data_IF_929574059131
#
_entry.id   IF_929574059131
#
_cell.length_a   1.000
_cell.length_b   1.000
_cell.length_c   1.000
_cell.angle_alpha   90.00
_cell.angle_beta   90.00
_cell.angle_gamma   90.00
#
_symmetry.space_group_name_H-M   'P 1'
#
loop_
_entity.id
_entity.type
_entity.pdbx_description
1 polymer ?
#
# COMPACT_ATOMS: atom_id res chain seq x y z
N UNK A 1 -8.99 -28.00 -13.39
CA UNK A 1 -10.81 -28.26 -14.29
C UNK A 1 -10.38 -27.72 -15.41
N UNK A 2 -10.91 -27.96 -16.76
CA UNK A 2 -11.46 -27.29 -17.70
C UNK A 2 -12.74 -26.39 -18.00
N UNK A 3 -12.61 -25.38 -18.07
CA UNK A 3 -13.65 -24.46 -18.20
C UNK A 3 -13.47 -23.47 -19.64
N UNK A 4 -14.83 -24.02 -20.33
CA UNK A 4 -14.58 -22.42 -21.17
C UNK A 4 -15.48 -21.58 -21.07
N UNK A 5 -15.39 -19.91 -20.98
CA UNK A 5 -15.76 -18.90 -20.74
C UNK A 5 -15.83 -17.98 -22.14
N UNK A 6 -16.70 -17.05 -21.98
CA UNK A 6 -16.87 -15.60 -22.76
C UNK A 6 -15.98 -14.61 -22.47
N UNK A 7 -15.39 -14.27 -23.25
CA UNK A 7 -14.71 -13.11 -22.74
C UNK A 7 -14.44 -11.42 -24.04
N UNK A 8 -14.14 -10.79 -23.31
CA UNK A 8 -13.88 -9.88 -24.39
C UNK A 8 -12.69 -9.80 -25.40
N UNK A 9 -12.66 -9.38 -26.76
CA UNK A 9 -12.16 -9.89 -27.29
C UNK A 9 -10.73 -8.51 -26.96
N UNK A 10 -10.67 -7.80 -26.68
CA UNK A 10 -9.76 -6.86 -26.35
C UNK A 10 -8.83 -7.13 -24.72
N UNK A 11 -9.87 -7.66 -24.17
CA UNK A 11 -9.11 -8.04 -22.37
C UNK A 11 -8.44 -9.51 -23.04
N UNK A 12 -8.83 -10.84 -23.71
CA UNK A 12 -8.41 -11.49 -24.76
C UNK A 12 -6.71 -10.99 -24.80
N UNK A 13 -6.13 -10.34 -25.92
CA UNK A 13 -5.77 -9.65 -26.06
C UNK A 13 -4.69 -8.57 -25.09
N UNK A 14 -5.07 -8.50 -24.15
CA UNK A 14 -4.57 -7.96 -22.79
C UNK A 14 -3.96 -9.42 -22.15
N UNK A 15 -4.90 -9.58 -22.10
CA UNK A 15 -4.41 -11.46 -21.39
C UNK A 15 -3.46 -12.12 -22.01
N UNK A 16 -3.16 -12.67 -23.51
CA UNK A 16 -2.52 -12.76 -24.24
C UNK A 16 -0.97 -12.07 -24.00
N UNK A 17 -0.78 -11.07 -24.34
CA UNK A 17 -0.03 -9.88 -23.97
C UNK A 17 1.05 -10.14 -22.27
N UNK A 18 0.37 -10.02 -21.37
CA UNK A 18 0.79 -10.74 -19.92
C UNK A 18 0.94 -11.82 -20.09
N UNK A 19 0.60 -13.05 -20.46
CA UNK A 19 1.24 -14.03 -20.57
C UNK A 19 2.24 -14.65 -21.38
N UNK A 20 2.47 -13.78 -22.59
CA UNK A 20 3.92 -13.63 -23.38
C UNK A 20 4.84 -12.80 -22.81
N UNK A 21 4.89 -12.00 -22.08
CA UNK A 21 5.75 -11.29 -21.26
C UNK A 21 6.20 -11.90 -20.01
N UNK A 22 5.22 -12.73 -19.61
CA UNK A 22 5.92 -13.78 -18.43
C UNK A 22 5.93 -14.93 -18.50
N UNK A 23 6.32 -15.02 -19.66
CA UNK A 23 6.50 -16.36 -20.48
C UNK A 23 5.79 -17.98 -19.96
N UNK A 24 4.47 -17.68 -19.52
CA UNK A 24 3.03 -18.09 -18.83
C UNK A 24 2.28 -18.70 -19.72
N UNK A 25 1.49 -19.73 -19.73
CA UNK A 25 -0.06 -19.90 -20.12
C UNK A 25 -0.78 -19.03 -19.43
N UNK A 26 -1.90 -18.41 -21.14
CA UNK A 26 -2.86 -17.62 -20.58
C UNK A 26 -3.64 -18.32 -19.54
N UNK A 27 -4.08 -19.91 -19.40
CA UNK A 27 -4.83 -20.38 -18.31
C UNK A 27 -4.08 -20.31 -16.68
N UNK A 28 -2.83 -19.96 -16.68
CA UNK A 28 -2.63 -19.90 -15.40
C UNK A 28 -2.06 -18.60 -15.03
N UNK A 29 -1.82 -17.38 -16.04
CA UNK A 29 -2.56 -16.16 -15.91
C UNK A 29 -3.99 -16.04 -15.36
N UNK A 30 -4.87 -16.83 -16.24
CA UNK A 30 -6.18 -16.50 -16.18
C UNK A 30 -6.69 -17.34 -14.31
N UNK A 31 -6.34 -18.21 -13.80
CA UNK A 31 -6.62 -18.85 -12.63
C UNK A 31 -5.40 -17.84 -11.02
N UNK A 32 -4.47 -17.10 -11.74
CA UNK A 32 -3.63 -16.43 -10.58
C UNK A 32 -4.69 -15.44 -10.37
N UNK A 33 -5.15 -14.15 -11.60
CA UNK A 33 -6.31 -13.31 -11.43
C UNK A 33 -7.62 -13.72 -10.47
N UNK A 34 -8.16 -14.96 -10.77
CA UNK A 34 -8.95 -15.49 -10.34
C UNK A 34 -9.14 -15.58 -8.75
N UNK A 35 -8.20 -16.17 -8.28
CA UNK A 35 -7.70 -16.68 -7.02
C UNK A 35 -7.43 -15.14 -6.01
N UNK A 36 -6.73 -14.37 -6.70
CA UNK A 36 -6.66 -12.56 -6.26
C UNK A 36 -7.64 -12.10 -5.94
N UNK A 37 -8.67 -12.57 -6.90
CA UNK A 37 -9.74 -11.97 -6.76
C UNK A 37 -11.21 -12.15 -5.63
N UNK A 38 -10.58 -13.71 -5.94
CA UNK A 38 -11.20 -14.29 -4.82
C UNK A 38 -11.10 -13.87 -3.28
N UNK A 39 -9.65 -14.06 -3.19
CA UNK A 39 -9.07 -13.73 -2.26
C UNK A 39 -9.36 -12.22 -1.31
N UNK A 40 -8.95 -11.00 -2.21
CA UNK A 40 -9.72 -9.85 -1.66
C UNK A 40 -11.01 -9.90 -1.56
N UNK A 41 -11.80 -10.61 -1.80
CA UNK A 41 -13.34 -10.30 -1.48
C UNK A 41 -13.53 -10.76 -0.48
N UNK A 42 -12.64 -11.80 -0.18
CA UNK A 42 -13.43 -12.63 0.83
C UNK A 42 -12.24 -11.83 2.54
N UNK A 43 -11.22 -10.93 2.19
CA UNK A 43 -10.25 -10.90 3.22
C UNK A 43 -10.44 -9.30 3.36
N UNK A 44 -11.18 -8.42 2.54
CA UNK A 44 -11.66 -7.09 2.42
C UNK A 44 -12.52 -6.83 3.97
N UNK A 45 -11.88 -5.83 4.67
CA UNK A 45 -12.67 -5.55 5.49
C UNK A 45 -14.00 -4.37 4.77
N UNK A 46 -15.23 -4.69 4.92
CA UNK A 46 -16.69 -3.79 4.63
C UNK A 46 -16.16 -2.25 4.49
N UNK A 47 -16.29 -1.78 3.35
CA UNK A 47 -15.30 -0.46 2.46
C UNK A 47 -15.81 0.60 3.34
N UNK A 48 -16.81 0.39 4.28
CA UNK A 48 -17.26 1.67 5.24
C UNK A 48 -16.59 1.51 6.98
N UNK A 49 -15.49 0.29 6.75
CA UNK A 49 -15.10 0.14 8.20
C UNK A 49 -14.02 1.35 7.99
N UNK A 50 -14.03 2.46 9.15
CA UNK A 50 -12.79 3.17 9.43
C UNK A 50 -11.33 2.48 9.91
N UNK A 51 -10.59 2.52 9.06
CA UNK A 51 -9.13 1.85 9.17
C UNK A 51 -8.75 2.82 10.80
N UNK A 52 -8.93 2.23 11.65
CA UNK A 52 -8.17 2.51 13.11
C UNK A 52 -6.84 2.25 13.31
N UNK A 53 -6.29 3.36 12.64
CA UNK A 53 -4.65 3.53 13.14
C UNK A 53 -4.40 3.49 14.48
N UNK A 54 -3.42 2.93 14.99
CA UNK A 54 -2.91 2.98 16.53
C UNK A 54 -2.67 4.62 16.27
N UNK A 55 -2.93 5.18 16.96
CA UNK A 55 -2.50 6.60 17.70
C UNK A 55 -1.30 6.38 19.00
N UNK A 56 -0.33 7.17 18.49
CA UNK A 56 0.70 7.06 19.99
C UNK A 56 0.67 8.64 20.39
N UNK A 57 0.36 8.63 21.91
CA UNK A 57 0.29 9.91 22.47
C UNK A 57 -0.77 10.38 22.74
N UNK A 58 -0.43 11.67 23.54
CA UNK A 58 -2.04 12.44 23.65
C UNK A 58 -1.42 13.83 22.38
N UNK A 59 -3.11 13.17 21.22
CA UNK A 59 -2.40 14.24 19.55
C UNK A 59 -2.27 15.53 20.16
N UNK A 60 -1.63 16.29 19.35
CA UNK A 60 -1.04 18.03 19.01
C UNK A 60 0.23 18.29 19.42
N UNK A 61 0.21 19.30 19.11
CA UNK A 61 2.24 19.14 19.94
C UNK A 61 1.80 19.29 21.08
N UNK A 62 3.36 19.65 21.38
CA UNK A 62 3.53 19.85 23.37
C UNK A 62 3.31 21.37 23.21
N UNK A 63 2.68 21.54 24.38
CA UNK A 63 2.23 22.65 24.96
C UNK A 63 3.79 23.62 24.79
N UNK A 64 3.25 25.06 24.10
CA UNK A 64 4.54 26.12 24.36
C UNK A 64 5.58 25.55 23.02
N UNK A 65 5.10 24.42 22.09
CA UNK A 65 5.98 24.06 21.30
C UNK A 65 5.18 25.16 19.89
N UNK A 66 6.41 25.50 18.83
CA UNK A 66 5.76 25.77 17.45
C UNK A 66 6.76 25.00 16.55
N UNK A 67 5.34 23.85 15.80
CA UNK A 67 5.94 23.07 15.14
C UNK A 67 6.47 23.49 13.80
N UNK A 68 6.06 25.19 13.27
CA UNK A 68 6.74 25.84 12.58
C UNK A 68 8.26 26.43 12.47
N UNK A 69 8.78 26.17 13.71
CA UNK A 69 10.20 26.50 14.34
C UNK A 69 10.95 25.52 14.20
N UNK A 70 11.85 25.12 13.14
CA UNK A 70 12.21 23.85 13.05
C UNK A 70 13.52 24.11 14.03
N UNK A 71 13.69 24.86 14.56
CA UNK A 71 15.34 24.91 15.76
C UNK A 71 14.52 24.27 17.14
N UNK A 72 13.33 24.69 17.25
CA UNK A 72 12.66 23.95 18.60
C UNK A 72 12.57 22.97 18.08
N UNK A 73 12.44 22.29 17.09
CA UNK A 73 11.62 21.21 16.78
C UNK A 73 12.74 19.92 16.80
N UNK A 74 14.02 20.27 16.05
CA UNK A 74 15.05 19.89 16.48
C UNK A 74 15.86 19.50 17.83
N UNK A 75 15.55 20.51 18.60
CA UNK A 75 15.89 20.86 20.15
C UNK A 75 15.71 19.05 21.21
N UNK A 76 14.35 19.12 20.74
CA UNK A 76 13.08 18.32 21.38
C UNK A 76 13.51 16.97 20.96
N UNK A 77 13.76 16.54 19.92
CA UNK A 77 14.19 15.79 19.03
C UNK A 77 15.47 14.85 19.17
N UNK A 78 16.32 15.85 19.58
CA UNK A 78 17.76 16.10 19.42
C UNK A 78 19.15 15.96 18.76
N UNK A 79 18.57 16.03 17.91
CA UNK A 79 19.07 16.38 16.31
C UNK A 79 20.19 17.56 16.71
N UNK A 80 19.89 18.46 17.30
CA UNK A 80 20.87 19.44 17.43
C UNK A 80 22.23 18.89 18.51
N UNK A 81 22.14 18.54 19.26
CA UNK A 81 23.21 18.16 20.31
C UNK A 81 23.91 17.50 19.36
N UNK A 82 23.84 16.61 18.23
CA UNK A 82 24.61 15.42 17.62
C UNK A 82 25.26 17.10 16.77
N UNK A 83 24.82 18.06 16.21
CA UNK A 83 25.52 19.05 15.19
C UNK A 83 26.30 20.10 16.03
N UNK A 84 26.37 20.16 17.33
CA UNK A 84 27.08 21.06 18.47
C UNK A 84 28.39 20.59 18.54
N UNK A 85 28.43 18.86 18.56
CA UNK A 85 29.68 18.32 19.41
C UNK A 85 31.13 18.30 18.16
N UNK A 86 30.34 18.67 16.91
CA UNK A 86 31.49 18.72 15.55
C UNK A 86 31.76 20.13 15.40
N UNK A 87 31.90 21.29 16.28
CA UNK A 87 32.51 22.11 16.12
C UNK A 87 33.48 22.58 16.62
#
# INVERSE_FOLDING_TARGET
MRTTINLDADLLADAKQVAARSHRSLGSVLEDALRLMLASTEDAPPRDEPVSLPVHGRGGPRPGVDLANSEQVADLVGDNESARASA
#
